data_IF_651783396546
#
_entry.id   IF_651783396546
#
_cell.length_a   1.000
_cell.length_b   1.000
_cell.length_c   1.000
_cell.angle_alpha   90.00
_cell.angle_beta   90.00
_cell.angle_gamma   90.00
#
_symmetry.space_group_name_H-M   'P 1'
#
loop_
_entity.id
_entity.type
_entity.pdbx_description
1 polymer ?
#
# COMPACT_ATOMS: atom_id res chain seq x y z
N UNK A 1 16.42 -3.06 -14.67
CA UNK A 1 16.74 -4.10 -16.50
C UNK A 1 16.78 -5.67 -16.24
N UNK A 2 16.88 -6.52 -15.99
CA UNK A 2 16.93 -7.58 -15.14
C UNK A 2 15.08 -8.18 -15.42
N UNK A 3 14.87 -7.44 -14.53
CA UNK A 3 13.06 -7.95 -14.03
C UNK A 3 12.74 -7.01 -14.97
N UNK A 4 12.97 -5.72 -15.71
CA UNK A 4 12.06 -5.13 -16.49
C UNK A 4 11.93 -5.79 -17.96
N UNK A 5 13.30 -6.46 -18.56
CA UNK A 5 13.78 -7.17 -19.76
C UNK A 5 12.67 -8.68 -19.35
N UNK A 6 12.46 -9.23 -18.23
CA UNK A 6 11.88 -10.40 -17.83
C UNK A 6 10.23 -10.11 -18.77
N UNK A 7 9.74 -8.74 -18.04
CA UNK A 7 8.62 -8.44 -17.97
C UNK A 7 7.87 -8.21 -19.60
N UNK A 8 8.70 -7.45 -20.50
CA UNK A 8 9.21 -7.35 -21.44
C UNK A 8 9.15 -8.61 -22.72
N UNK A 9 9.83 -9.45 -22.33
CA UNK A 9 9.26 -10.97 -22.60
C UNK A 9 8.47 -12.19 -22.71
N UNK A 10 7.58 -11.40 -21.79
CA UNK A 10 6.59 -12.64 -21.24
C UNK A 10 7.21 -13.26 -20.25
N UNK A 11 8.30 -13.17 -19.37
CA UNK A 11 8.67 -14.19 -18.85
C UNK A 11 8.03 -14.52 -17.37
N UNK A 12 7.46 -12.99 -17.28
CA UNK A 12 6.66 -13.40 -15.84
C UNK A 12 5.16 -13.83 -15.97
N UNK A 13 4.98 -14.30 -15.27
CA UNK A 13 3.40 -15.47 -15.87
C UNK A 13 2.65 -15.25 -14.54
N UNK A 14 1.28 -15.15 -14.67
CA UNK A 14 0.30 -15.62 -13.28
C UNK A 14 0.29 -16.66 -12.48
N UNK A 15 0.63 -16.89 -11.85
CA UNK A 15 0.73 -18.25 -10.79
C UNK A 15 -0.52 -18.57 -11.22
N UNK A 16 0.47 -20.30 -11.61
CA UNK A 16 -0.70 -21.68 -11.70
C UNK A 16 -0.99 -22.75 -10.84
N UNK A 17 -1.49 -22.51 -10.36
CA UNK A 17 -1.82 -23.75 -8.86
C UNK A 17 -1.94 -24.68 -9.79
N UNK A 18 -0.96 -25.97 -9.08
CA UNK A 18 -1.50 -27.21 -9.49
C UNK A 18 -2.66 -27.77 -8.81
N UNK A 19 -2.66 -27.69 -7.57
CA UNK A 19 -3.62 -28.57 -6.58
C UNK A 19 -4.16 -27.10 -5.68
N UNK A 20 -5.53 -27.48 -5.90
CA UNK A 20 -6.64 -26.57 -4.93
C UNK A 20 -6.75 -26.96 -3.85
N UNK A 21 -6.17 -25.92 -2.73
CA UNK A 21 -6.53 -26.37 -1.13
C UNK A 21 -8.23 -26.08 -1.23
N UNK A 22 -9.15 -26.54 -0.06
CA UNK A 22 -10.11 -26.08 0.29
C UNK A 22 -9.75 -24.80 1.56
N UNK A 23 -8.63 -24.67 2.13
CA UNK A 23 -8.50 -23.97 3.09
C UNK A 23 -8.40 -22.38 2.52
N UNK A 24 -9.29 -21.46 2.83
CA UNK A 24 -8.46 -20.27 2.37
C UNK A 24 -8.13 -19.24 3.61
N UNK A 25 -7.35 -18.26 3.85
CA UNK A 25 -6.75 -17.16 4.37
C UNK A 25 -6.93 -16.04 3.65
N UNK A 26 -6.99 -15.64 4.94
CA UNK A 26 -7.33 -13.89 5.16
C UNK A 26 -6.09 -13.03 5.08
N UNK A 27 -5.52 -11.98 4.57
CA UNK A 27 -4.51 -11.36 5.35
C UNK A 27 -5.35 -9.77 5.07
N UNK A 28 -5.17 -8.97 6.05
CA UNK A 28 -5.04 -7.65 6.56
C UNK A 28 -4.29 -7.12 6.17
N UNK A 29 -3.72 -6.17 5.06
CA UNK A 29 -2.89 -5.30 4.55
C UNK A 29 -2.64 -5.66 3.02
N UNK A 30 -2.21 -4.82 2.11
CA UNK A 30 -2.34 -5.22 1.35
C UNK A 30 -0.54 -4.43 0.81
N UNK A 31 0.04 -4.24 2.02
CA UNK A 31 1.46 -3.61 1.53
C UNK A 31 2.29 -4.84 0.55
N UNK A 32 3.60 -4.67 1.32
CA UNK A 32 5.31 -5.31 0.51
C UNK A 32 5.27 -6.79 1.26
N UNK A 33 4.60 -6.87 2.57
CA UNK A 33 5.09 -8.45 3.69
C UNK A 33 3.24 -8.91 3.15
N UNK A 34 2.19 -8.48 3.00
CA UNK A 34 0.78 -8.81 2.61
C UNK A 34 0.73 -9.34 1.58
N UNK A 35 0.93 -8.60 0.30
CA UNK A 35 1.76 -9.13 -1.03
C UNK A 35 2.56 -10.27 -1.48
N UNK A 36 3.66 -10.59 -0.51
CA UNK A 36 4.79 -11.29 -0.32
C UNK A 36 3.92 -13.02 0.44
N UNK A 37 3.31 -12.90 1.01
CA UNK A 37 2.87 -13.54 2.12
C UNK A 37 1.26 -14.51 0.98
N UNK A 38 0.96 -13.74 0.52
CA UNK A 38 -0.18 -14.06 -0.58
C UNK A 38 0.06 -14.48 -1.84
N UNK A 39 1.32 -14.32 -2.63
CA UNK A 39 1.73 -14.90 -3.54
C UNK A 39 2.19 -16.13 -3.14
N UNK A 40 3.01 -16.13 -2.07
CA UNK A 40 3.74 -17.72 -1.10
C UNK A 40 2.24 -18.73 -1.29
N UNK A 41 1.81 -18.37 -0.72
CA UNK A 41 0.21 -18.87 0.15
C UNK A 41 -0.10 -19.65 -1.30
N UNK A 42 -0.91 -18.60 -2.17
CA UNK A 42 -1.47 -18.76 -3.35
C UNK A 42 -0.58 -19.63 -4.05
N UNK A 43 0.53 -20.04 -3.92
CA UNK A 43 1.41 -21.01 -4.85
C UNK A 43 1.54 -22.24 -4.60
N UNK A 44 1.08 -22.05 -3.18
CA UNK A 44 0.66 -23.60 -2.11
C UNK A 44 -0.52 -24.26 -2.53
N UNK A 45 -1.21 -23.66 -3.34
CA UNK A 45 -2.88 -23.60 -3.55
C UNK A 45 -3.86 -23.43 -2.61
N UNK A 46 -3.22 -22.45 -1.61
CA UNK A 46 -4.21 -21.72 -0.52
C UNK A 46 -5.28 -20.61 -0.91
N UNK A 47 -6.71 -20.75 -0.94
CA UNK A 47 -7.58 -19.73 -1.88
C UNK A 47 -7.24 -18.59 -0.34
N UNK A 48 -6.73 -17.95 -1.07
CA UNK A 48 -6.07 -15.98 -0.50
C UNK A 48 -7.35 -14.88 -0.42
N UNK A 49 -7.42 -14.08 0.79
CA UNK A 49 -8.49 -12.96 0.23
C UNK A 49 -7.47 -11.85 0.99
N UNK A 50 -7.19 -10.94 -0.11
CA UNK A 50 -6.13 -10.14 1.01
C UNK A 50 -6.99 -8.56 1.40
N UNK A 51 -7.62 -8.05 2.12
CA UNK A 51 -8.19 -7.31 2.69
C UNK A 51 -7.04 -5.73 3.13
N UNK A 52 -7.48 -4.67 2.35
CA UNK A 52 -7.49 -3.15 2.54
C UNK A 52 -7.99 -1.74 2.62
N UNK A 53 -7.55 -1.46 3.59
CA UNK A 53 -8.57 0.12 3.94
C UNK A 53 -8.52 1.30 2.52
N UNK A 54 -7.25 1.26 1.67
CA UNK A 54 -6.79 1.38 0.63
C UNK A 54 -7.50 1.41 -0.73
N UNK A 55 -7.57 2.27 -1.35
CA UNK A 55 -8.62 1.88 -2.94
C UNK A 55 -7.44 1.39 -3.62
N UNK A 56 -6.14 1.32 -3.75
CA UNK A 56 -5.15 0.57 -4.11
C UNK A 56 -4.70 -0.64 -3.40
N UNK A 57 -4.30 -1.65 -4.00
CA UNK A 57 -3.35 -2.81 -3.24
C UNK A 57 -1.49 -1.90 -3.35
N UNK A 58 -0.79 -1.86 -2.32
CA UNK A 58 0.93 -1.64 -2.81
C UNK A 58 1.17 -1.35 -1.45
N UNK A 59 0.57 -0.35 -0.10
CA UNK A 59 0.84 -0.01 0.44
C UNK A 59 1.75 1.37 0.98
N UNK A 60 3.02 1.25 1.01
CA UNK A 60 3.75 2.67 1.49
C UNK A 60 4.60 2.33 -0.44
N UNK A 61 4.59 1.26 -1.42
CA UNK A 61 4.82 1.34 -2.51
C UNK A 61 3.96 2.10 -3.06
N UNK A 62 3.02 2.26 -3.52
CA UNK A 62 1.80 2.91 -3.98
C UNK A 62 1.81 4.19 -3.27
N UNK A 63 1.04 4.55 -1.81
CA UNK A 63 1.49 5.86 -1.24
C UNK A 63 2.44 6.40 -0.26
N UNK A 64 3.69 5.73 -0.19
CA UNK A 64 4.77 6.23 0.50
C UNK A 64 5.75 6.57 -0.56
N UNK A 65 6.20 5.72 -1.23
CA UNK A 65 7.39 5.93 -2.06
C UNK A 65 7.19 7.18 -3.21
N UNK A 66 7.95 7.83 -3.77
CA UNK A 66 7.48 9.03 -4.53
C UNK A 66 7.61 8.02 -6.16
N UNK A 67 6.81 8.84 -6.55
CA UNK A 67 7.10 8.10 -8.55
C UNK A 67 8.26 8.46 -8.97
N UNK A 68 9.14 9.22 -8.83
CA UNK A 68 10.07 9.63 -9.08
C UNK A 68 11.46 8.25 -8.58
N UNK A 69 11.27 8.00 -7.26
CA UNK A 69 12.05 6.63 -7.19
C UNK A 69 11.44 4.86 -7.58
N UNK A 70 10.03 5.07 -7.53
CA UNK A 70 9.56 3.90 -7.77
C UNK A 70 7.73 4.56 -8.57
N UNK A 71 8.02 4.18 -9.79
CA UNK A 71 6.65 4.21 -11.09
C UNK A 71 5.68 3.62 -10.47
N UNK A 72 4.32 4.49 -10.53
CA UNK A 72 3.72 3.03 -9.80
C UNK A 72 2.78 2.33 -10.86
N UNK A 73 3.04 2.08 -11.76
CA UNK A 73 2.57 1.46 -12.77
C UNK A 73 3.19 0.29 -12.66
N UNK A 74 4.60 0.13 -11.71
CA UNK A 74 6.02 -1.39 -11.46
C UNK A 74 5.16 -1.90 -10.28
N UNK A 75 4.61 -0.91 -9.77
CA UNK A 75 3.67 -1.39 -8.28
C UNK A 75 1.78 -2.37 -9.01
N UNK A 76 1.24 -1.34 -10.50
CA UNK A 76 -0.15 -1.93 -10.39
C UNK A 76 0.26 -3.13 -11.79
N UNK A 77 1.38 -3.75 -12.33
CA UNK A 77 1.29 -4.53 -12.91
C UNK A 77 1.48 -5.44 -11.89
N UNK A 78 2.42 -5.64 -10.79
CA UNK A 78 2.23 -6.60 -9.92
C UNK A 78 1.08 -7.21 -9.41
N UNK A 79 0.33 -5.94 -8.65
CA UNK A 79 -0.79 -6.24 -8.19
C UNK A 79 -1.58 -7.43 -9.00
N UNK A 80 -1.86 -6.80 -10.15
CA UNK A 80 -2.81 -7.42 -11.21
C UNK A 80 -2.17 -8.82 -11.69
N UNK A 81 -1.05 -9.17 -11.67
CA UNK A 81 -0.38 -10.40 -12.18
C UNK A 81 -0.60 -11.27 -10.75
N UNK A 82 -0.92 -10.84 -9.49
CA UNK A 82 -1.28 -11.87 -8.10
C UNK A 82 -2.97 -12.10 -8.35
N UNK A 83 -4.27 -10.55 -9.02
CA UNK A 83 -5.20 -11.14 -8.74
C UNK A 83 -5.59 -11.96 -10.48
N UNK A 84 -4.47 -12.23 -11.04
CA UNK A 84 -5.03 -12.53 -12.19
C UNK A 84 -4.28 -14.29 -11.89
N UNK A 85 -3.15 -14.24 -11.08
CA UNK A 85 -3.14 -15.31 -10.35
C UNK A 85 -4.44 -15.97 -9.73
N UNK A 86 -5.30 -15.58 -8.93
CA UNK A 86 -6.54 -16.00 -8.35
C UNK A 86 -6.67 -15.50 -6.50
N UNK A 87 -5.55 -14.63 -6.81
CA UNK A 87 -5.35 -13.96 -5.33
C UNK A 87 -7.02 -12.73 -5.26
N UNK A 88 -7.68 -12.60 -4.59
CA UNK A 88 -9.00 -11.54 -3.92
C UNK A 88 -8.15 -10.45 -3.22
N UNK A 89 -8.51 -9.34 -4.65
CA UNK A 89 -8.10 -8.20 -3.16
C UNK A 89 -9.92 -7.64 -2.59
N UNK A 90 -9.81 -6.77 -1.75
CA UNK A 90 -10.84 -6.12 -1.32
C UNK A 90 -10.39 -5.16 -0.46
N UNK A 91 -10.18 -4.18 -1.64
CA UNK A 91 -10.22 -2.34 -0.89
C UNK A 91 -10.78 -1.99 -0.93
N UNK A 92 -10.82 -0.66 0.24
CA UNK A 92 -11.61 0.03 0.82
C UNK A 92 -12.26 -0.64 2.01
N UNK A 93 -11.70 -1.40 2.16
CA UNK A 93 -11.94 -2.08 3.71
C UNK A 93 -11.55 -2.14 4.95
N UNK A 94 -11.66 -1.67 6.19
CA UNK A 94 -11.18 -1.12 6.98
C UNK A 94 -11.58 -2.23 8.16
N UNK A 95 -10.71 -2.96 8.78
CA UNK A 95 -10.80 -3.88 9.85
C UNK A 95 -11.44 -3.24 10.97
N UNK A 96 -12.12 -3.66 11.34
CA UNK A 96 -12.39 -2.99 12.97
C UNK A 96 -14.10 -1.61 12.27
N UNK A 97 -13.93 -1.90 10.98
CA UNK A 97 -15.12 -0.69 10.95
C UNK A 97 -15.88 -1.39 10.09
N UNK A 98 -16.04 -1.90 8.83
CA UNK A 98 -16.82 -2.97 8.18
C UNK A 98 -16.52 -4.10 8.48
N UNK A 99 -15.72 -4.82 8.94
CA UNK A 99 -16.14 -6.06 10.15
C UNK A 99 -14.90 -6.37 10.99
N UNK A 100 -15.28 -7.01 12.25
CA UNK A 100 -14.11 -7.33 13.34
C UNK A 100 -13.43 -8.24 13.07
N UNK A 101 -12.52 -8.15 13.42
CA UNK A 101 -11.55 -9.02 13.62
C UNK A 101 -11.76 -10.86 13.47
N UNK A 102 -13.16 -10.76 14.70
CA UNK A 102 -13.76 -12.25 14.86
C UNK A 102 -14.53 -12.44 13.71
N UNK A 103 -15.42 -11.77 12.87
CA UNK A 103 -15.85 -12.09 11.76
C UNK A 103 -14.98 -11.88 10.30
N UNK A 104 -13.60 -11.85 10.64
CA UNK A 104 -12.56 -12.59 9.35
C UNK A 104 -12.25 -13.76 9.94
N UNK A 105 -12.08 -14.17 11.50
CA UNK A 105 -11.67 -15.18 11.87
C UNK A 105 -12.71 -16.63 11.73
N UNK A 106 -13.87 -16.11 11.36
CA UNK A 106 -14.82 -17.26 10.62
C UNK A 106 -14.86 -17.43 9.77
N UNK A 107 -14.50 -15.80 8.63
CA UNK A 107 -14.88 -16.61 7.29
C UNK A 107 -13.57 -17.66 6.41
N UNK A 108 -12.38 -17.16 7.31
CA UNK A 108 -11.07 -17.80 6.97
C UNK A 108 -10.80 -19.21 8.01
N UNK A 109 -10.13 -19.83 7.28
CA UNK A 109 -9.40 -20.80 7.98
C UNK A 109 -7.91 -20.14 8.87
N UNK A 110 -7.19 -19.18 8.06
CA UNK A 110 -5.98 -18.72 9.10
C UNK A 110 -5.94 -17.02 8.62
N UNK A 111 -5.82 -15.86 9.45
CA UNK A 111 -5.72 -14.80 9.25
C UNK A 111 -4.27 -14.22 9.43
N UNK A 112 -3.84 -13.63 8.42
CA UNK A 112 -2.31 -12.84 8.37
C UNK A 112 -2.43 -11.56 8.91
N UNK A 113 -2.11 -11.04 9.66
CA UNK A 113 -1.89 -9.37 9.75
C UNK A 113 -0.85 -8.92 9.59
N UNK A 114 -1.16 -7.52 8.45
CA UNK A 114 0.58 -7.36 7.60
C UNK A 114 0.61 -5.58 7.71
N UNK A 115 -0.53 -5.41 8.31
CA UNK A 115 -1.19 -3.77 8.37
C UNK A 115 0.14 -2.86 8.34
N UNK A 116 1.39 -2.65 8.74
CA UNK A 116 2.41 -2.38 8.53
C UNK A 116 2.50 -0.97 9.90
N UNK A 117 3.19 0.16 10.06
CA UNK A 117 3.25 0.86 11.23
C UNK A 117 2.51 2.61 10.26
N UNK A 118 1.61 2.68 11.14
CA UNK A 118 1.09 4.21 10.60
C UNK A 118 0.98 5.28 11.13
N UNK A 119 1.25 4.88 12.63
CA UNK A 119 0.86 5.53 13.89
C UNK A 119 2.24 6.62 13.53
N UNK A 120 1.69 7.94 13.43
CA UNK A 120 3.55 8.92 13.21
C UNK A 120 4.10 8.72 14.49
N UNK A 121 5.07 9.22 14.48
CA UNK A 121 6.21 9.51 15.77
C UNK A 121 5.81 11.30 15.87
N UNK A 122 5.29 11.61 17.01
CA UNK A 122 5.16 12.54 17.37
C UNK A 122 6.12 13.28 17.92
N UNK A 123 6.43 14.88 17.44
CA UNK A 123 7.77 15.48 18.43
C UNK A 123 6.79 16.15 19.28
N UNK A 124 7.45 16.38 20.60
CA UNK A 124 7.61 16.94 21.90
C UNK A 124 8.20 18.01 21.52
N UNK A 125 7.36 19.05 21.38
CA UNK A 125 8.05 20.44 21.00
C UNK A 125 7.23 21.09 21.32
N UNK A 126 7.63 22.79 21.97
CA UNK A 126 7.28 23.92 21.65
C UNK A 126 6.67 24.42 20.20
N UNK A 127 5.31 24.69 20.14
CA UNK A 127 4.39 25.12 18.49
C UNK A 127 3.78 23.33 17.97
N UNK A 128 3.89 22.43 18.11
CA UNK A 128 4.13 21.27 17.59
C UNK A 128 2.45 21.34 17.05
N UNK A 129 1.64 21.99 17.98
CA UNK A 129 0.20 22.28 17.47
C UNK A 129 -0.11 23.48 16.65
N UNK A 130 0.62 24.18 16.43
CA UNK A 130 0.66 24.63 14.94
C UNK A 130 0.12 24.56 13.73
N UNK A 131 -0.60 25.55 13.49
CA UNK A 131 -0.93 25.43 11.76
C UNK A 131 0.00 24.99 10.77
N UNK A 132 -0.40 24.21 9.84
CA UNK A 132 0.53 23.96 8.78
C UNK A 132 1.49 23.13 9.12
N UNK A 133 1.68 22.41 10.12
CA UNK A 133 2.73 21.16 10.37
C UNK A 133 1.80 19.85 9.99
N UNK A 134 2.27 19.01 9.44
CA UNK A 134 2.01 18.10 8.85
C UNK A 134 3.13 16.93 9.17
N UNK A 135 2.19 15.75 9.10
CA UNK A 135 2.99 14.15 9.26
C UNK A 135 3.39 14.33 8.20
N UNK A 136 4.66 13.71 7.55
CA UNK A 136 5.74 13.10 6.36
C UNK A 136 4.33 12.15 5.66
N UNK A 137 3.82 11.30 6.26
CA UNK A 137 3.00 10.18 5.38
C UNK A 137 1.69 10.76 4.74
N UNK A 138 1.00 11.73 5.68
CA UNK A 138 -0.16 12.60 4.83
C UNK A 138 0.45 13.40 3.64
N UNK A 139 1.57 14.32 3.74
CA UNK A 139 1.90 14.90 2.07
C UNK A 139 2.16 13.64 1.71
N UNK A 140 2.72 12.71 1.93
CA UNK A 140 3.53 11.86 0.66
C UNK A 140 2.29 11.13 0.21
N UNK A 141 1.20 10.88 0.88
CA UNK A 141 0.35 10.08 0.43
C UNK A 141 -0.68 11.14 -0.11
N UNK A 142 -0.92 12.38 -0.17
CA UNK A 142 -1.80 13.16 -0.98
C UNK A 142 -0.77 13.55 -2.39
N UNK A 143 0.39 13.78 -2.37
CA UNK A 143 1.09 13.85 -3.29
C UNK A 143 1.40 12.69 -4.14
N UNK A 144 1.56 11.41 -3.70
CA UNK A 144 0.91 10.22 -4.68
C UNK A 144 -0.46 9.81 -5.52
N UNK A 145 -0.84 10.30 -4.50
CA UNK A 145 -2.40 9.99 -5.31
C UNK A 145 -3.06 11.09 -6.07
N UNK A 146 -2.34 12.62 -6.13
CA UNK A 146 -2.14 13.61 -7.20
C UNK A 146 -1.53 12.89 -8.49
N UNK A 147 -0.15 12.28 -8.10
CA UNK A 147 0.59 11.79 -9.15
C UNK A 147 -0.22 10.72 -9.89
N UNK A 148 -0.85 9.87 -9.48
CA UNK A 148 -1.77 9.33 -10.23
C UNK A 148 -2.60 9.42 -10.70
N UNK A 149 -3.46 10.94 -10.55
CA UNK A 149 -4.57 11.70 -11.68
C UNK A 149 -5.78 11.96 -10.52
N UNK A 150 -5.61 11.08 -8.90
CA UNK A 150 -6.94 11.58 -8.10
C UNK A 150 -7.29 12.80 -7.89
N UNK A 151 -8.22 13.04 -7.14
CA UNK A 151 -8.80 14.34 -7.11
C UNK A 151 -8.14 14.24 -5.50
N UNK A 152 -7.64 15.76 -5.04
CA UNK A 152 -6.92 15.33 -3.79
C UNK A 152 -7.16 16.87 -3.20
N UNK A 153 -8.43 17.17 -2.34
CA UNK A 153 -8.64 18.29 -1.80
C UNK A 153 -7.94 19.37 -1.26
N UNK A 154 -7.35 18.71 0.21
CA UNK A 154 -6.24 19.19 1.18
C UNK A 154 -4.91 19.40 0.04
N UNK A 155 -4.80 19.10 -1.51
CA UNK A 155 -3.72 19.42 -2.08
C UNK A 155 -4.24 20.29 -3.41
N UNK A 156 -5.36 20.05 -3.87
CA UNK A 156 -5.48 21.18 -4.71
C UNK A 156 -5.94 22.56 -4.22
N UNK A 157 -6.25 22.43 -2.72
CA UNK A 157 -6.66 23.84 -2.61
C UNK A 157 -5.68 24.22 -1.97
N UNK A 158 -4.48 23.63 -2.35
CA UNK A 158 -3.00 24.78 -1.66
C UNK A 158 -2.44 24.10 -0.16
N UNK A 159 -3.30 23.42 0.71
CA UNK A 159 -3.31 23.36 2.23
C UNK A 159 -1.68 22.09 1.97
N UNK A 160 -1.48 20.99 0.98
CA UNK A 160 -0.13 20.28 1.16
C UNK A 160 0.31 20.44 -0.01
N UNK A 161 0.13 21.32 -0.88
CA UNK A 161 0.87 21.75 -1.89
C UNK A 161 2.30 23.00 -1.55
N UNK A 162 3.25 22.56 -1.59
CA UNK A 162 4.90 23.14 -1.61
C UNK A 162 4.67 24.16 -2.75
N UNK A 163 4.36 23.93 -3.72
CA UNK A 163 4.33 24.83 -4.76
C UNK A 163 4.28 26.59 -4.29
N UNK A 164 5.97 27.58 -4.85
CA UNK A 164 5.98 28.80 -4.16
C UNK A 164 5.72 28.79 -2.47
N UNK A 165 5.93 28.03 -1.56
CA UNK A 165 5.91 28.14 -0.19
C UNK A 165 8.09 27.53 0.33
N UNK A 166 7.79 28.52 1.40
CA UNK A 166 8.75 27.89 1.95
C UNK A 166 8.69 26.57 3.13
N UNK A 167 9.69 25.47 2.85
CA UNK A 167 9.04 24.41 3.47
C UNK A 167 10.23 23.97 4.30
N UNK A 168 9.78 23.80 5.65
CA UNK A 168 10.58 22.72 6.12
C UNK A 168 10.93 21.60 6.90
N UNK A 169 11.42 20.71 6.30
CA UNK A 169 11.22 19.20 6.64
C UNK A 169 12.02 18.48 7.98
N UNK A 170 11.66 18.45 8.67
CA UNK A 170 12.25 18.10 10.54
C UNK A 170 12.48 16.55 10.32
N UNK A 171 14.13 15.67 10.01
CA UNK A 171 14.35 14.22 9.49
C UNK A 171 15.28 14.33 8.74
N UNK A 172 15.74 13.50 8.98
CA UNK A 172 16.99 13.13 8.22
C UNK A 172 17.11 11.86 7.21
N UNK A 173 15.87 10.85 7.37
CA UNK A 173 15.87 9.83 7.39
C UNK A 173 15.37 9.81 5.43
N UNK A 174 15.05 8.38 4.98
CA UNK A 174 14.67 8.08 3.47
C UNK A 174 13.47 8.90 3.63
N UNK A 175 12.18 8.79 4.44
CA UNK A 175 10.68 9.50 4.49
C UNK A 175 11.14 11.02 4.27
N UNK A 176 11.77 11.37 5.25
CA UNK A 176 12.19 12.79 4.62
C UNK A 176 12.35 13.49 3.72
N UNK A 177 13.85 12.73 2.91
CA UNK A 177 14.13 12.90 1.61
C UNK A 177 13.00 13.10 0.67
N UNK A 178 12.19 11.63 1.13
CA UNK A 178 11.16 11.88 -0.30
C UNK A 178 9.63 12.54 0.23
N UNK A 179 10.38 13.61 0.88
CA UNK A 179 9.56 15.02 0.88
C UNK A 179 9.84 15.99 0.31
N UNK A 180 11.18 16.23 -0.21
CA UNK A 180 12.15 16.99 -0.41
C UNK A 180 11.84 17.01 -2.42
#
# INVERSE_FOLDING_TARGET
>A
YITDNAWEQGWVNPIKVKNEKSQSIGIIGAGPAGLAAAEQLRKLGYQITVYDRYDRAGGLMIYGIPNFKLEKFVVERRTKLLEEGGIKFVQNFEVGKDATLEQLRKKHDSLLIATGVYKAREIDLPGKDLGNIFPAMEFLTASNKKGLGDKVELFDNGTLNAEGKNIVVIGGGDTAMDCV
#
